data_IF_415877190667
#
_entry.id   IF_415877190667
#
_cell.length_a   1.000
_cell.length_b   1.000
_cell.length_c   1.000
_cell.angle_alpha   90.00
_cell.angle_beta   90.00
_cell.angle_gamma   90.00
#
_symmetry.space_group_name_H-M   'P 1'
#
loop_
_entity.id
_entity.type
_entity.pdbx_description
1 polymer ?
#
# COMPACT_ATOMS: atom_id res chain seq x y z
N UNK A 1 -5.02 -17.74 24.44
CA UNK A 1 -5.32 -17.85 23.05
C UNK A 1 -5.95 -17.07 23.18
N UNK A 2 -5.78 -15.80 23.38
CA UNK A 2 -6.67 -14.34 23.57
C UNK A 2 -5.96 -13.62 22.55
N UNK A 3 -4.92 -13.25 22.89
CA UNK A 3 -3.65 -11.97 22.26
C UNK A 3 -4.17 -11.91 20.60
N UNK A 4 -3.85 -13.16 19.90
CA UNK A 4 -4.00 -13.72 18.14
C UNK A 4 -4.75 -12.66 17.84
N UNK A 5 -6.37 -13.10 18.36
CA UNK A 5 -7.42 -12.71 18.19
C UNK A 5 -7.42 -10.91 17.98
N UNK A 6 -6.98 -10.64 19.04
CA UNK A 6 -7.03 -8.80 18.80
C UNK A 6 -6.41 -8.34 17.80
N UNK A 7 -4.90 -8.64 17.42
CA UNK A 7 -4.70 -8.54 16.22
C UNK A 7 -4.97 -8.74 15.03
N UNK A 8 -6.04 -9.44 15.09
CA UNK A 8 -6.57 -9.98 13.57
C UNK A 8 -7.94 -9.29 13.91
N UNK A 9 -8.95 -8.88 14.87
CA UNK A 9 -9.62 -7.92 14.86
C UNK A 9 -8.93 -6.57 14.85
N UNK A 10 -7.86 -5.50 15.00
CA UNK A 10 -7.45 -4.72 14.88
C UNK A 10 -7.20 -4.58 13.11
N UNK A 11 -6.43 -5.87 12.11
CA UNK A 11 -6.13 -5.88 10.93
C UNK A 11 -7.96 -6.10 10.12
N UNK A 12 -9.49 -6.65 10.78
CA UNK A 12 -10.51 -7.15 10.13
C UNK A 12 -10.88 -5.55 10.37
N UNK A 13 -10.58 -4.60 11.24
CA UNK A 13 -10.95 -3.05 10.89
C UNK A 13 -10.71 -2.29 9.81
N UNK A 14 -9.19 -2.47 9.80
CA UNK A 14 -7.99 -2.01 8.60
C UNK A 14 -8.77 -2.75 7.47
N UNK A 15 -8.89 -4.10 7.45
CA UNK A 15 -9.71 -4.82 6.25
C UNK A 15 -10.70 -4.44 5.77
N UNK A 16 -11.64 -4.05 6.80
CA UNK A 16 -12.95 -3.28 6.56
C UNK A 16 -12.96 -2.18 5.91
N UNK A 17 -12.04 -1.21 5.99
CA UNK A 17 -11.99 -0.03 5.09
C UNK A 17 -11.09 -0.15 4.09
N UNK A 18 -10.58 -1.20 3.44
CA UNK A 18 -9.92 -2.07 2.52
C UNK A 18 -10.62 -2.22 1.78
N UNK A 19 -12.06 -3.28 1.97
CA UNK A 19 -12.86 -3.59 1.34
C UNK A 19 -14.41 -2.62 0.60
N UNK A 20 -14.41 -1.49 1.40
CA UNK A 20 -14.88 -0.48 0.69
C UNK A 20 -13.96 0.84 -0.35
N UNK A 21 -12.44 0.50 -0.28
CA UNK A 21 -11.67 0.74 -1.35
C UNK A 21 -11.57 0.15 -2.19
N UNK A 22 -12.18 -0.97 -2.63
CA UNK A 22 -12.08 -1.90 -3.88
C UNK A 22 -11.82 -0.84 -5.65
N UNK A 23 -10.58 -1.85 -5.49
CA UNK A 23 -11.03 -1.17 -7.17
C UNK A 23 -11.70 -1.52 -8.38
N UNK A 24 -12.68 -2.11 -8.12
CA UNK A 24 -13.95 -3.12 -8.96
C UNK A 24 -13.50 -3.37 -10.51
N UNK A 25 -12.02 -3.75 -9.98
CA UNK A 25 -11.00 -4.44 -11.32
C UNK A 25 -11.01 -3.70 -12.31
N UNK A 26 -10.68 -2.12 -12.05
CA UNK A 26 -10.23 -1.10 -12.77
C UNK A 26 -8.44 -1.12 -12.61
N UNK A 27 -7.91 -1.41 -11.31
CA UNK A 27 -6.56 -1.36 -11.29
C UNK A 27 -6.13 -2.43 -10.29
N UNK A 28 -4.81 -2.99 -9.88
CA UNK A 28 -4.59 -3.67 -9.24
C UNK A 28 -4.07 -3.08 -7.94
N UNK A 29 -4.54 -3.53 -6.85
CA UNK A 29 -3.89 -3.12 -5.68
C UNK A 29 -3.10 -4.16 -4.74
N UNK A 30 -1.98 -4.38 -4.37
CA UNK A 30 -0.74 -4.50 -4.09
C UNK A 30 -0.55 -4.53 -2.98
N UNK A 31 -0.74 -5.26 -1.57
CA UNK A 31 -0.07 -5.04 -0.77
C UNK A 31 0.56 -6.00 -0.28
N UNK A 32 1.66 -5.57 0.74
CA UNK A 32 3.20 -6.13 0.68
C UNK A 32 3.33 -5.99 2.79
N UNK A 33 2.48 -6.23 2.95
CA UNK A 33 2.67 -5.94 4.40
C UNK A 33 3.53 -6.68 5.49
N UNK A 34 4.69 -7.52 4.85
CA UNK A 34 5.47 -8.34 5.37
C UNK A 34 5.17 -9.28 6.54
N UNK A 35 4.00 -9.21 7.28
CA UNK A 35 3.67 -10.17 8.77
C UNK A 35 2.50 -10.54 8.25
N UNK A 36 1.34 -10.12 7.13
CA UNK A 36 -0.03 -10.82 6.91
C UNK A 36 0.07 -11.90 6.05
N UNK A 37 -0.46 -13.05 5.63
CA UNK A 37 -0.83 -14.45 4.99
C UNK A 37 -0.65 -13.88 3.77
N UNK A 38 -0.49 -14.25 2.86
CA UNK A 38 -1.12 -14.78 1.01
C UNK A 38 -2.89 -14.50 1.42
N UNK A 39 -3.64 -15.24 2.03
CA UNK A 39 -4.49 -15.77 2.11
C UNK A 39 -5.60 -14.74 3.14
N UNK A 40 -5.07 -14.12 3.91
CA UNK A 40 -5.99 -13.27 4.82
C UNK A 40 -5.50 -11.57 3.64
N UNK A 41 -4.67 -11.26 2.70
CA UNK A 41 -4.70 -10.40 1.61
C UNK A 41 -5.69 -10.75 0.51
N UNK A 42 -5.64 -11.87 0.22
CA UNK A 42 -6.43 -12.17 -1.06
C UNK A 42 -7.93 -12.37 -0.54
N UNK A 43 -8.30 -12.53 0.70
CA UNK A 43 -9.40 -12.51 0.99
C UNK A 43 -10.35 -11.28 0.92
N UNK A 44 -9.58 -9.92 1.28
CA UNK A 44 -10.40 -9.06 1.18
C UNK A 44 -10.03 -8.19 -0.38
N UNK A 45 -9.55 -9.34 -1.56
CA UNK A 45 -9.98 -8.89 -3.38
C UNK A 45 -8.71 -7.93 -3.06
N UNK A 46 -7.51 -8.30 -2.10
CA UNK A 46 -6.21 -6.90 -2.76
C UNK A 46 -5.31 -8.30 -3.45
N UNK A 47 -4.05 -8.07 -4.08
CA UNK A 47 -3.03 -8.93 -4.47
C UNK A 47 -2.07 -9.27 -3.33
N UNK A 48 -1.30 -10.44 -2.67
CA UNK A 48 -0.32 -10.32 -2.00
C UNK A 48 1.17 -9.75 -2.63
N UNK A 49 1.86 -9.23 -2.01
CA UNK A 49 3.38 -8.99 -2.59
C UNK A 49 4.19 -9.39 -1.05
N UNK A 50 5.21 -9.23 -1.71
CA UNK A 50 6.33 -9.68 -0.58
C UNK A 50 7.10 -8.51 -0.86
N UNK A 51 6.89 -7.97 0.48
CA UNK A 51 7.80 -6.66 1.02
C UNK A 51 9.00 -6.71 0.51
N UNK A 52 10.50 -7.60 0.86
CA UNK A 52 11.38 -7.56 0.47
C UNK A 52 11.58 -7.12 -1.15
N UNK A 53 11.10 -8.01 -1.84
CA UNK A 53 11.51 -8.20 -3.44
C UNK A 53 10.72 -6.82 -3.96
N UNK A 54 9.69 -6.07 -3.34
CA UNK A 54 9.15 -5.01 -3.22
C UNK A 54 10.00 -3.51 -3.06
N UNK A 55 10.79 -3.64 -2.24
CA UNK A 55 11.61 -2.82 -1.59
C UNK A 55 13.01 -2.76 -2.56
N UNK A 56 13.80 -3.60 -3.05
CA UNK A 56 14.27 -3.70 -3.71
C UNK A 56 14.11 -3.58 -5.29
N UNK A 57 12.57 -3.52 -5.36
CA UNK A 57 12.65 -2.99 -6.88
C UNK A 57 12.14 -1.19 -6.49
N UNK A 58 11.55 -0.90 -5.33
CA UNK A 58 11.33 0.36 -5.07
C UNK A 58 11.79 0.61 -3.61
N UNK A 59 13.07 1.24 -3.83
CA UNK A 59 14.45 1.62 -2.88
C UNK A 59 13.79 3.01 -2.03
N UNK A 60 12.76 2.58 -1.33
CA UNK A 60 12.42 4.09 -0.39
C UNK A 60 13.12 4.87 0.13
N UNK A 61 14.20 4.54 0.20
CA UNK A 61 15.60 5.88 0.50
C UNK A 61 16.00 6.38 -0.42
N UNK A 62 15.87 5.99 -1.27
CA UNK A 62 16.17 7.06 -2.80
C UNK A 62 15.03 7.84 -3.50
N UNK A 63 13.70 7.02 -2.95
CA UNK A 63 12.51 7.88 -4.04
C UNK A 63 11.84 9.49 -3.05
N UNK A 64 11.56 9.82 -4.37
CA UNK A 64 10.85 11.40 -4.14
C UNK A 64 9.45 11.04 -4.17
N UNK A 65 8.72 11.99 -3.42
CA UNK A 65 6.99 12.37 -3.49
C UNK A 65 7.31 12.69 -4.74
N UNK A 66 6.46 12.33 -5.68
CA UNK A 66 5.74 12.72 -6.98
C UNK A 66 6.02 11.44 -8.21
N UNK A 67 6.83 11.44 -9.28
CA UNK A 67 6.69 10.92 -10.28
C UNK A 67 8.43 10.27 -10.08
N UNK A 68 8.92 9.29 -10.50
CA UNK A 68 9.57 8.49 -10.23
C UNK A 68 10.17 8.07 -11.27
N UNK A 69 11.37 7.37 -11.93
CA UNK A 69 11.58 6.30 -12.96
C UNK A 69 12.06 5.15 -12.45
N UNK A 70 11.72 3.66 -12.68
CA UNK A 70 12.28 2.66 -12.02
C UNK A 70 14.08 2.42 -13.01
N UNK A 71 14.48 1.44 -12.65
CA UNK A 71 15.98 0.70 -13.38
C UNK A 71 15.90 0.72 -14.81
N UNK A 72 14.32 0.01 -14.83
CA UNK A 72 13.98 -0.72 -16.39
C UNK A 72 13.42 0.51 -17.10
N UNK A 73 13.02 1.51 -17.24
CA UNK A 73 12.36 2.64 -17.28
C UNK A 73 10.97 2.91 -16.73
N UNK A 74 10.52 1.74 -16.13
CA UNK A 74 9.33 1.79 -15.67
C UNK A 74 8.95 3.54 -15.16
N UNK A 75 7.58 4.49 -15.44
CA UNK A 75 7.55 5.59 -14.71
C UNK A 75 6.08 5.21 -13.77
N UNK A 76 6.68 5.49 -12.32
CA UNK A 76 5.63 5.55 -11.10
C UNK A 76 5.33 6.37 -10.39
N UNK A 77 4.46 6.84 -9.41
CA UNK A 77 4.24 7.94 -8.92
C UNK A 77 4.12 7.63 -6.94
N UNK A 78 5.27 8.11 -6.45
CA UNK A 78 5.49 7.33 -5.06
C UNK A 78 4.77 8.55 -4.36
N UNK A 79 4.34 8.42 -3.09
CA UNK A 79 3.98 8.62 -1.95
C UNK A 79 4.31 8.09 -0.65
N UNK A 80 5.18 8.60 0.13
CA UNK A 80 5.90 8.55 1.19
C UNK A 80 5.03 8.21 2.10
N UNK A 81 3.92 9.44 2.59
CA UNK A 81 2.76 9.42 3.61
C UNK A 81 1.30 9.68 2.63
N UNK A 82 0.56 8.12 2.45
CA UNK A 82 -0.69 8.14 2.18
C UNK A 82 -1.74 8.74 2.83
N UNK A 83 -1.37 8.39 4.48
CA UNK A 83 -2.46 9.20 5.62
C UNK A 83 -2.92 10.50 4.63
N UNK A 84 -1.72 12.05 4.69
CA UNK A 84 -2.18 13.41 4.70
C UNK A 84 -2.94 13.43 3.15
N UNK A 85 -3.68 12.42 2.66
CA UNK A 85 -4.49 12.51 1.72
C UNK A 85 -3.85 12.75 0.18
N UNK A 86 -4.23 11.99 -0.97
CA UNK A 86 -4.27 12.19 -2.15
C UNK A 86 -4.79 13.62 -2.69
N UNK A 87 -5.33 14.29 -1.86
CA UNK A 87 -6.00 15.70 -2.43
C UNK A 87 -5.73 16.77 -2.11
N UNK A 88 -4.09 16.87 -1.60
CA UNK A 88 -3.51 17.98 -1.61
C UNK A 88 -2.93 18.50 -2.90
N UNK A 89 -4.44 19.57 -3.15
CA UNK A 89 -4.42 20.51 -4.03
C UNK A 89 -2.35 21.13 -4.07
N UNK A 90 -2.00 21.60 -5.36
CA UNK A 90 -0.95 21.70 -5.58
C UNK A 90 -0.59 23.23 -4.82
N UNK A 91 -1.65 23.73 -4.36
CA UNK A 91 -1.05 25.18 -3.45
C UNK A 91 -0.66 25.08 -2.31
N UNK A 92 -0.59 23.37 -1.72
CA UNK A 92 0.45 23.07 -0.71
C UNK A 92 1.49 22.66 -0.11
N UNK A 93 2.30 22.36 -0.86
CA UNK A 93 3.60 22.43 -0.92
C UNK A 93 4.49 23.96 -1.40
N UNK A 94 3.78 25.20 -1.28
CA UNK A 94 4.18 26.74 -0.92
C UNK A 94 4.78 26.34 0.28
N UNK A 95 5.69 26.58 0.99
CA UNK A 95 6.25 27.07 1.89
C UNK A 95 8.12 26.59 2.39
#
# INVERSE_FOLDING_TARGET
DVEKHKDLKDNLSAAAHLIHGSSEGRFTIRYCPGKLTREEIEEVGYEWGDLQQMLQRYPIENLKDGWNTDAQGERFYYISNPAIGLWAHSGRFND
#
